data_IF_060273010110
#
_entry.id   IF_060273010110
#
_cell.length_a   1.000
_cell.length_b   1.000
_cell.length_c   1.000
_cell.angle_alpha   90.00
_cell.angle_beta   90.00
_cell.angle_gamma   90.00
#
_symmetry.space_group_name_H-M   'P 1'
#
loop_
_entity.id
_entity.type
_entity.pdbx_description
1 polymer ?
#
# COMPACT_ATOMS: atom_id res chain seq x y z
N UNK A 1 -4.57 20.24 12.48
CA UNK A 1 -3.28 20.54 11.62
C UNK A 1 -2.44 19.56 11.75
N UNK A 2 -2.48 18.70 10.32
CA UNK A 2 -1.91 17.42 10.02
C UNK A 2 -0.80 17.35 10.58
N UNK A 3 -0.45 16.72 11.30
CA UNK A 3 1.06 16.19 11.77
C UNK A 3 0.95 15.08 11.00
N UNK A 4 1.68 15.33 9.35
CA UNK A 4 1.87 14.11 8.97
C UNK A 4 3.18 13.05 9.62
N UNK A 5 2.56 11.69 10.33
CA UNK A 5 3.46 10.18 9.95
C UNK A 5 4.03 10.55 8.94
N UNK A 6 5.31 11.38 8.26
CA UNK A 6 5.87 10.79 7.13
C UNK A 6 7.18 9.35 7.59
N UNK A 7 6.46 8.84 7.07
CA UNK A 7 7.81 7.88 6.55
C UNK A 7 8.62 8.60 5.32
N UNK A 8 9.54 9.72 6.07
CA UNK A 8 10.51 10.59 4.93
C UNK A 8 11.01 10.21 3.81
N UNK A 9 11.14 8.63 3.87
CA UNK A 9 11.74 8.20 2.60
C UNK A 9 11.26 8.92 1.26
N UNK A 10 10.55 8.90 0.70
CA UNK A 10 10.11 9.76 -0.22
C UNK A 10 10.43 9.01 -1.50
N UNK A 11 11.31 7.26 -1.56
CA UNK A 11 12.01 7.34 -2.59
C UNK A 11 11.13 6.88 -3.64
N UNK A 12 11.96 7.17 -4.71
CA UNK A 12 11.18 6.96 -5.79
C UNK A 12 11.38 5.44 -6.25
N UNK A 13 10.00 4.71 -6.61
CA UNK A 13 10.52 3.33 -7.23
C UNK A 13 9.71 3.62 -8.38
N UNK A 14 10.60 2.52 -9.17
CA UNK A 14 9.82 1.88 -10.19
C UNK A 14 9.04 0.99 -10.30
N UNK A 15 8.08 1.03 -10.20
CA UNK A 15 6.86 0.13 -10.24
C UNK A 15 6.12 0.24 -11.69
N UNK A 16 6.20 -1.76 -11.92
CA UNK A 16 5.88 -2.56 -12.73
C UNK A 16 4.97 -3.82 -12.38
N UNK A 17 4.64 -4.62 -13.34
CA UNK A 17 3.92 -5.54 -13.79
C UNK A 17 4.80 -6.56 -14.37
N UNK A 18 4.61 -7.63 -13.85
CA UNK A 18 5.30 -9.09 -14.84
C UNK A 18 3.83 -10.27 -15.12
N UNK A 19 3.94 -10.69 -16.16
CA UNK A 19 2.35 -11.48 -16.72
C UNK A 19 3.22 -12.13 -18.35
N UNK A 20 1.73 -12.74 -18.45
CA UNK A 20 2.20 -13.65 -19.57
C UNK A 20 1.11 -12.76 -20.56
N UNK A 21 2.06 -12.23 -21.80
CA UNK A 21 1.77 -11.64 -23.06
C UNK A 21 -0.06 -11.84 -23.41
N UNK A 22 -0.20 -12.98 -23.29
CA UNK A 22 -1.77 -13.38 -23.75
C UNK A 22 -2.26 -13.91 -22.60
N UNK A 23 -2.22 -13.09 -21.65
CA UNK A 23 -3.20 -13.39 -20.46
C UNK A 23 -4.01 -11.73 -19.79
N UNK A 24 -4.36 -11.96 -19.28
CA UNK A 24 -5.05 -10.86 -18.34
C UNK A 24 -4.58 -10.91 -17.56
N UNK A 25 -4.06 -12.41 -16.63
CA UNK A 25 -3.36 -13.10 -15.12
C UNK A 25 -2.42 -11.64 -15.43
N UNK A 26 -2.17 -10.71 -14.36
CA UNK A 26 -0.89 -10.50 -13.78
C UNK A 26 -0.58 -11.29 -12.39
N UNK A 27 1.16 -11.87 -12.91
CA UNK A 27 1.34 -13.04 -11.54
C UNK A 27 2.23 -12.30 -10.58
N UNK A 28 2.97 -10.77 -10.88
CA UNK A 28 3.51 -10.35 -9.91
C UNK A 28 3.17 -8.38 -9.95
N UNK A 29 3.45 -8.28 -8.86
CA UNK A 29 3.83 -6.29 -8.86
C UNK A 29 4.93 -6.13 -8.10
N UNK A 30 6.06 -6.02 -8.59
CA UNK A 30 7.27 -5.48 -7.75
C UNK A 30 7.65 -3.87 -7.85
N UNK A 31 8.50 -3.29 -7.35
CA UNK A 31 8.77 -2.14 -7.07
C UNK A 31 10.40 -2.27 -6.99
N UNK A 32 11.01 -1.77 -7.55
CA UNK A 32 12.62 -0.93 -7.74
C UNK A 32 12.77 -0.41 -7.54
N UNK A 33 13.78 0.04 -6.12
CA UNK A 33 14.94 0.98 -6.26
C UNK A 33 15.40 1.68 -7.31
N UNK A 34 15.22 3.13 -7.47
CA UNK A 34 15.84 3.06 -9.17
C UNK A 34 17.14 3.72 -8.22
N UNK A 35 17.67 3.86 -7.61
CA UNK A 35 19.28 4.49 -7.16
C UNK A 35 20.30 3.15 -7.98
N UNK A 36 19.80 1.87 -8.17
CA UNK A 36 20.55 1.25 -8.94
C UNK A 36 20.22 0.67 -9.87
N UNK A 37 19.86 1.18 -10.82
CA UNK A 37 19.07 1.22 -12.28
C UNK A 37 19.57 2.36 -13.12
N UNK A 38 20.46 2.06 -14.62
CA UNK A 38 20.93 2.92 -14.99
C UNK A 38 20.36 2.96 -16.76
N UNK A 39 19.98 1.60 -17.04
CA UNK A 39 19.52 1.06 -18.29
C UNK A 39 17.70 0.32 -18.31
N UNK A 40 17.27 -0.07 -19.35
CA UNK A 40 16.25 -0.33 -19.82
C UNK A 40 16.43 -1.84 -19.04
N UNK A 41 17.37 -2.69 -19.85
CA UNK A 41 17.74 -3.88 -19.43
C UNK A 41 18.12 -4.11 -17.79
N UNK A 42 18.37 -3.44 -17.32
CA UNK A 42 18.59 -3.06 -15.59
C UNK A 42 17.42 -3.21 -14.80
N UNK A 43 16.69 -2.65 -15.23
CA UNK A 43 14.76 -2.52 -15.36
C UNK A 43 14.03 -4.28 -15.49
N UNK A 44 14.58 -4.44 -16.85
CA UNK A 44 13.74 -5.92 -16.93
C UNK A 44 14.73 -6.86 -16.28
N UNK A 45 16.24 -6.86 -16.19
CA UNK A 45 16.74 -8.29 -14.85
C UNK A 45 16.40 -8.22 -13.94
N UNK A 46 16.04 -7.05 -13.05
CA UNK A 46 15.81 -7.22 -11.81
C UNK A 46 14.32 -7.05 -11.59
N UNK A 47 13.24 -6.63 -12.77
CA UNK A 47 11.83 -7.68 -12.33
C UNK A 47 11.99 -8.88 -12.86
N UNK A 48 12.64 -9.82 -13.30
CA UNK A 48 12.70 -10.93 -14.14
C UNK A 48 13.52 -12.38 -12.57
N UNK A 49 14.38 -11.11 -11.96
CA UNK A 49 15.35 -11.49 -10.08
C UNK A 49 14.06 -11.57 -9.53
N UNK A 50 13.16 -10.76 -9.50
CA UNK A 50 12.09 -10.73 -8.58
C UNK A 50 11.27 -11.95 -8.91
N UNK A 51 10.84 -11.85 -9.64
CA UNK A 51 10.29 -13.24 -10.83
C UNK A 51 9.90 -14.37 -10.41
N UNK A 52 11.56 -14.83 -11.00
CA UNK A 52 11.93 -15.85 -10.43
C UNK A 52 11.77 -16.36 -9.24
N UNK A 53 12.21 -15.46 -8.07
CA UNK A 53 12.56 -15.79 -6.53
C UNK A 53 10.98 -15.63 -5.73
N UNK A 54 10.34 -14.61 -6.45
CA UNK A 54 8.62 -14.97 -5.70
C UNK A 54 7.99 -16.34 -6.11
N UNK A 55 7.95 -16.72 -7.89
CA UNK A 55 7.38 -18.06 -7.92
C UNK A 55 8.57 -19.12 -7.95
N UNK A 56 9.79 -18.84 -7.30
CA UNK A 56 10.46 -20.16 -6.93
C UNK A 56 10.38 -20.70 -8.45
N UNK A 57 10.91 -20.19 -9.40
CA UNK A 57 11.12 -20.45 -11.27
C UNK A 57 12.36 -19.91 -11.15
N UNK A 58 13.34 -21.16 -12.39
CA UNK A 58 14.57 -20.90 -12.87
C UNK A 58 14.29 -19.03 -14.12
N UNK A 59 15.08 -18.45 -13.79
CA UNK A 59 15.25 -17.17 -14.77
C UNK A 59 14.78 -17.82 -15.82
N UNK A 60 15.37 -18.69 -16.83
CA UNK A 60 15.02 -18.65 -18.00
C UNK A 60 13.34 -19.68 -18.34
N UNK A 61 12.30 -19.39 -17.40
CA UNK A 61 11.24 -19.74 -17.27
C UNK A 61 10.52 -18.69 -17.39
N UNK A 62 10.83 -17.39 -16.51
CA UNK A 62 10.70 -15.90 -16.29
C UNK A 62 10.78 -15.34 -17.44
N UNK A 63 11.95 -15.56 -18.49
CA UNK A 63 12.30 -14.77 -19.57
C UNK A 63 11.56 -14.47 -20.36
N UNK A 64 10.31 -15.12 -20.87
CA UNK A 64 9.39 -15.59 -21.40
C UNK A 64 8.08 -14.39 -20.99
N UNK A 65 8.22 -13.87 -19.76
CA UNK A 65 6.85 -13.03 -19.45
C UNK A 65 7.18 -11.72 -19.90
N UNK A 66 5.96 -10.97 -20.12
CA UNK A 66 6.12 -9.31 -20.53
C UNK A 66 5.90 -8.47 -19.10
N UNK A 67 6.98 -7.64 -19.34
CA UNK A 67 7.03 -6.75 -18.18
C UNK A 67 6.23 -4.87 -18.63
N UNK A 68 5.16 -4.79 -17.86
CA UNK A 68 4.36 -3.32 -18.19
C UNK A 68 4.79 -2.83 -17.02
N UNK A 69 4.39 -1.34 -16.93
CA UNK A 69 3.97 -0.54 -16.09
C UNK A 69 2.58 -1.09 -15.06
N UNK A 70 2.66 -0.31 -14.11
CA UNK A 70 1.11 -0.46 -13.37
C UNK A 70 -0.50 -0.10 -14.22
N UNK A 71 -0.26 0.29 -15.23
CA UNK A 71 -1.02 0.54 -16.31
C UNK A 71 -1.22 0.02 -17.29
N UNK A 72 -2.22 -0.96 -17.60
CA UNK A 72 -1.74 -1.52 -18.82
C UNK A 72 -1.73 -0.84 -20.21
N UNK A 73 -0.49 -2.14 -20.51
CA UNK A 73 0.53 -1.44 -21.70
C UNK A 73 1.32 -0.01 -21.95
N UNK A 74 1.41 0.33 -20.62
CA UNK A 74 2.46 1.33 -20.45
C UNK A 74 3.79 1.22 -19.86
N UNK A 75 4.54 1.87 -20.14
CA UNK A 75 5.94 1.43 -19.60
C UNK A 75 6.14 1.39 -18.13
N UNK A 76 7.11 0.63 -17.65
CA UNK A 76 7.58 0.78 -15.88
C UNK A 76 7.39 2.16 -15.53
N UNK A 77 7.01 2.89 -14.48
CA UNK A 77 6.67 4.09 -14.00
C UNK A 77 6.88 4.44 -12.86
N UNK A 78 7.73 5.54 -12.50
CA UNK A 78 8.63 6.20 -11.49
C UNK A 78 7.26 6.54 -10.00
N UNK A 79 6.91 5.74 -9.20
CA UNK A 79 5.89 6.50 -8.10
C UNK A 79 6.51 7.17 -7.10
N UNK A 80 6.31 7.98 -6.16
CA UNK A 80 6.50 8.15 -4.66
C UNK A 80 5.87 7.12 -4.05
N UNK A 81 6.94 7.01 -3.40
CA UNK A 81 6.23 5.82 -2.34
C UNK A 81 6.19 7.35 -0.84
N UNK A 82 4.85 7.95 -0.98
CA UNK A 82 4.44 8.75 -0.46
C UNK A 82 3.02 8.19 0.93
N UNK A 83 3.34 7.91 1.88
CA UNK A 83 2.88 7.16 3.09
C UNK A 83 2.25 8.13 4.24
N UNK A 84 1.23 8.10 4.21
CA UNK A 84 0.52 9.18 5.30
C UNK A 84 -0.59 8.96 5.90
N UNK A 85 -0.70 9.56 7.48
CA UNK A 85 -1.76 8.73 8.14
C UNK A 85 -2.36 10.57 8.95
N UNK A 86 -3.59 10.70 9.17
CA UNK A 86 -3.39 11.86 10.21
C UNK A 86 -3.12 11.83 11.28
N UNK A 87 -3.33 12.60 12.47
CA UNK A 87 -3.70 12.54 13.46
C UNK A 87 -4.57 11.95 14.19
N UNK A 88 -6.13 12.13 13.36
CA UNK A 88 -7.14 11.98 14.39
C UNK A 88 -8.32 11.55 13.29
N UNK A 89 -8.76 10.81 13.19
CA UNK A 89 -10.18 10.20 12.15
C UNK A 89 -11.23 11.71 12.45
N UNK A 90 -11.97 12.27 13.06
CA UNK A 90 -12.51 13.15 13.14
C UNK A 90 -12.35 14.30 13.11
N UNK A 91 -12.99 14.71 12.65
CA UNK A 91 -13.21 16.58 12.50
C UNK A 91 -14.46 17.56 12.87
N UNK A 92 -14.12 18.09 13.97
CA UNK A 92 -15.12 18.42 14.92
C UNK A 92 -16.31 17.42 15.29
N UNK A 93 -17.72 17.62 15.99
CA UNK A 93 -18.17 16.86 16.49
C UNK A 93 -19.01 16.41 15.55
N UNK A 94 -19.58 16.04 13.95
CA UNK A 94 -19.99 15.63 13.50
C UNK A 94 -19.86 15.26 12.18
N UNK A 95 -18.02 14.80 11.92
CA UNK A 95 -17.78 14.85 10.49
C UNK A 95 -16.59 13.73 11.14
N UNK A 96 -16.64 12.45 10.96
CA UNK A 96 -15.85 11.31 11.06
C UNK A 96 -14.95 11.19 9.44
N UNK A 97 -13.48 10.77 9.29
CA UNK A 97 -12.69 9.95 8.19
C UNK A 97 -12.70 8.82 7.85
N UNK A 98 -12.68 8.60 6.94
CA UNK A 98 -12.33 7.19 6.08
C UNK A 98 -11.57 6.60 5.13
N UNK A 99 -11.17 5.89 5.03
CA UNK A 99 -10.22 5.27 3.65
C UNK A 99 -8.78 6.27 3.99
N UNK A 100 -8.93 6.82 2.45
CA UNK A 100 -7.33 7.34 2.00
C UNK A 100 -7.38 8.98 2.86
N UNK A 101 -8.88 9.32 3.35
CA UNK A 101 -8.91 10.45 3.98
C UNK A 101 -8.28 10.45 4.99
N UNK A 102 -8.15 9.01 6.00
CA UNK A 102 -7.72 8.87 7.33
C UNK A 102 -6.02 8.70 6.91
N UNK A 103 -5.90 7.83 6.23
CA UNK A 103 -4.30 7.89 5.28
C UNK A 103 -4.40 7.00 4.56
N UNK A 104 -3.08 7.08 3.51
CA UNK A 104 -2.66 6.36 2.23
C UNK A 104 -1.32 5.51 2.54
N UNK A 105 -1.13 4.46 1.91
CA UNK A 105 0.46 3.59 2.08
C UNK A 105 0.27 3.04 1.08
N UNK A 106 1.26 2.13 0.56
CA UNK A 106 1.59 1.78 -0.81
C UNK A 106 0.73 0.94 -0.98
N UNK A 107 0.27 0.66 -2.58
CA UNK A 107 -0.67 0.08 -3.01
C UNK A 107 -0.16 -1.66 -3.21
N UNK A 108 1.10 -1.81 -2.78
CA UNK A 108 1.66 -3.35 -3.32
C UNK A 108 1.44 -4.42 -2.70
N UNK A 109 0.87 -4.10 -1.10
CA UNK A 109 0.18 -4.96 -0.03
C UNK A 109 -0.69 -5.33 -0.60
N UNK A 110 -1.44 -4.65 -1.24
CA UNK A 110 -3.25 -4.60 -0.93
C UNK A 110 -3.73 -4.43 0.24
N UNK A 111 -4.67 -4.44 -0.06
CA UNK A 111 -5.47 -4.25 1.38
C UNK A 111 -6.65 -3.33 1.69
N UNK A 112 -5.23 -1.61 1.46
CA UNK A 112 -6.12 -0.13 1.35
C UNK A 112 -7.44 -0.41 1.31
N UNK A 113 -8.56 -0.51 0.09
CA UNK A 113 -9.71 -0.58 0.18
C UNK A 113 -10.59 -1.97 1.36
N UNK A 114 -9.92 -2.71 1.63
CA UNK A 114 -10.10 -3.53 2.81
C UNK A 114 -10.10 -2.92 4.17
N UNK A 115 -9.39 -1.99 4.43
CA UNK A 115 -9.37 -1.16 5.43
C UNK A 115 -10.07 0.31 5.59
N UNK A 116 -10.37 0.79 4.35
CA UNK A 116 -11.03 1.60 4.42
C UNK A 116 -12.64 1.10 4.23
N UNK A 117 -13.07 -0.13 3.64
CA UNK A 117 -14.50 -0.34 3.32
C UNK A 117 -14.84 -1.38 4.35
N UNK A 118 -14.11 -2.24 4.96
CA UNK A 118 -14.43 -3.34 6.12
C UNK A 118 -14.50 -2.29 7.46
N UNK A 119 -12.88 -2.35 7.86
CA UNK A 119 -12.39 -2.13 8.97
C UNK A 119 -13.13 -1.07 9.40
N UNK A 120 -12.74 0.36 8.72
CA UNK A 120 -13.25 1.72 9.31
C UNK A 120 -15.29 1.60 9.19
N UNK A 121 -15.57 1.21 8.59
CA UNK A 121 -17.14 0.87 8.62
C UNK A 121 -18.01 -0.14 9.71
N UNK A 122 -16.73 -1.10 10.02
CA UNK A 122 -17.18 -1.65 11.47
C UNK A 122 -17.07 -0.76 12.29
N UNK A 123 -15.75 -0.17 12.76
CA UNK A 123 -15.71 1.15 13.52
C UNK A 123 -16.68 1.62 13.76
N UNK A 124 -17.12 2.78 12.40
CA UNK A 124 -18.38 3.50 12.18
C UNK A 124 -19.71 2.71 13.17
N UNK A 125 -19.55 1.40 12.38
CA UNK A 125 -21.11 1.13 12.96
C UNK A 125 -21.00 0.86 14.55
N UNK A 126 -20.18 0.33 15.29
CA UNK A 126 -19.40 0.40 16.38
C UNK A 126 -19.94 1.78 17.20
N UNK A 127 -18.95 3.30 16.57
CA UNK A 127 -19.69 4.15 17.00
C UNK A 127 -20.74 4.64 17.03
N UNK A 128 -21.39 4.42 15.98
CA UNK A 128 -23.12 4.59 16.22
C UNK A 128 -24.04 4.11 17.12
N UNK A 129 -23.26 2.36 17.08
CA UNK A 129 -24.42 1.69 18.52
C UNK A 129 -23.63 2.18 19.80
N UNK A 130 -22.52 2.79 20.16
CA UNK A 130 -21.70 3.06 21.53
C UNK A 130 -22.33 4.56 21.75
N UNK A 131 -22.70 4.99 20.85
CA UNK A 131 -23.71 6.64 21.52
C UNK A 131 -25.21 5.93 21.60
N UNK A 132 -25.99 5.39 20.75
CA UNK A 132 -27.07 4.61 21.17
C UNK A 132 -27.33 4.04 22.26
N UNK A 133 -26.41 3.42 22.61
CA UNK A 133 -26.21 2.60 24.15
C UNK A 133 -25.96 3.44 25.55
N UNK A 134 -25.55 5.17 25.10
CA UNK A 134 -25.83 6.01 26.15
C UNK A 134 -24.03 6.42 26.46
N UNK A 135 -23.26 5.76 25.31
CA UNK A 135 -21.84 6.44 25.67
C UNK A 135 -21.89 7.86 25.36
N UNK A 136 -20.75 8.61 25.93
CA UNK A 136 -21.04 10.12 25.76
C UNK A 136 -20.15 10.01 24.12
N UNK A 137 -20.71 11.00 23.70
CA UNK A 137 -20.32 10.96 22.17
C UNK A 137 -18.98 11.27 22.29
N UNK A 138 -18.14 12.20 22.30
CA UNK A 138 -16.84 12.78 22.89
C UNK A 138 -15.61 11.67 23.23
N UNK A 139 -16.60 10.81 23.92
CA UNK A 139 -15.69 9.76 24.24
C UNK A 139 -16.34 8.50 23.14
N UNK A 140 -17.19 8.28 22.82
CA UNK A 140 -17.08 7.34 21.81
C UNK A 140 -16.45 7.65 20.35
N UNK A 141 -16.53 9.12 19.69
CA UNK A 141 -15.69 9.20 18.50
C UNK A 141 -13.87 9.46 18.76
N UNK A 142 -13.76 9.69 19.74
CA UNK A 142 -12.23 9.12 20.14
C UNK A 142 -11.52 7.63 20.29
N UNK A 143 -12.73 6.80 20.79
CA UNK A 143 -12.58 5.60 21.03
C UNK A 143 -12.57 5.09 19.38
N UNK A 144 -13.33 5.63 18.62
CA UNK A 144 -13.22 5.85 16.75
C UNK A 144 -12.20 5.66 15.91
N UNK A 145 -11.96 7.28 16.76
CA UNK A 145 -10.48 7.83 15.98
C UNK A 145 -9.15 6.36 16.40
N UNK A 146 -9.21 6.80 17.43
CA UNK A 146 -8.18 5.57 17.94
C UNK A 146 -8.25 4.20 16.91
N UNK A 147 -9.16 3.31 16.70
CA UNK A 147 -9.48 2.10 16.33
C UNK A 147 -9.27 2.41 14.97
N UNK A 148 -9.61 3.64 14.06
CA UNK A 148 -9.67 3.82 12.39
C UNK A 148 -7.62 4.45 12.57
N UNK A 149 -7.40 5.08 13.30
CA UNK A 149 -5.87 5.03 12.88
C UNK A 149 -5.35 3.78 13.31
N UNK A 150 -5.48 3.21 14.24
CA UNK A 150 -4.75 1.81 14.88
C UNK A 150 -4.83 0.69 13.43
N UNK A 151 -6.35 0.71 12.64
CA UNK A 151 -6.24 -0.10 11.20
C UNK A 151 -5.45 0.50 10.30
N UNK A 152 -5.35 1.98 9.88
CA UNK A 152 -4.75 2.28 8.74
C UNK A 152 -3.25 2.22 9.22
N UNK A 153 -2.87 2.46 10.53
CA UNK A 153 -1.75 2.46 11.04
C UNK A 153 -0.87 0.89 10.58
N UNK A 154 -1.43 -0.43 11.05
CA UNK A 154 -1.50 -1.49 10.78
C UNK A 154 -1.14 -1.85 9.38
N UNK A 155 -1.92 -1.29 8.82
CA UNK A 155 -2.06 -1.89 7.16
C UNK A 155 -0.55 -0.87 6.79
N UNK A 156 -0.56 -0.18 6.47
CA UNK A 156 0.38 0.93 6.39
C UNK A 156 2.02 0.32 6.48
N UNK A 157 1.96 -0.02 8.05
CA UNK A 157 3.23 -0.92 9.06
C UNK A 157 3.89 -1.89 7.77
N UNK A 158 2.72 -2.76 7.24
CA UNK A 158 2.83 -3.95 6.71
C UNK A 158 3.80 -3.47 5.10
N UNK A 159 2.89 -2.79 5.11
CA UNK A 159 3.26 -1.77 3.49
C UNK A 159 4.20 -1.35 3.66
N UNK A 160 5.00 -0.50 4.62
CA UNK A 160 6.34 -0.38 4.93
C UNK A 160 7.65 -1.47 4.87
N UNK A 161 6.92 -2.49 5.78
CA UNK A 161 7.88 -3.95 5.92
C UNK A 161 8.22 -4.66 4.76
N UNK A 162 6.87 -4.68 3.65
CA UNK A 162 7.02 -5.29 2.59
C UNK A 162 8.25 -4.33 1.59
N UNK A 163 8.07 -3.25 1.56
CA UNK A 163 9.60 -2.30 0.87
C UNK A 163 10.84 -2.21 1.76
N UNK A 164 10.54 -2.49 2.66
CA UNK A 164 12.36 -2.25 3.35
C UNK A 164 12.57 -3.54 3.96
N UNK A 165 12.28 -4.88 3.21
CA UNK A 165 12.50 -6.58 3.34
C UNK A 165 13.77 -6.18 1.95
N UNK A 166 15.13 -6.33 2.80
CA UNK A 166 16.45 -6.29 1.71
C UNK A 166 16.05 -8.14 0.59
N UNK A 167 15.78 -7.58 -0.30
CA UNK A 167 15.94 -8.66 -1.47
C UNK A 167 16.96 -9.45 -1.14
N UNK A 168 16.86 -10.74 -0.71
CA UNK A 168 18.05 -11.03 0.52
C UNK A 168 19.08 -11.42 -0.13
N UNK A 169 19.97 -10.62 0.80
CA UNK A 169 21.34 -11.22 0.40
C UNK A 169 22.03 -12.89 1.34
N UNK A 170 21.98 -13.61 -0.03
CA UNK A 170 22.43 -14.88 0.53
C UNK A 170 22.91 -15.36 1.52
#
# INVERSE_FOLDING_TARGET
>A
MLKQWRNEDGQMRLTGIIGRADSDSTWIVADIDPAKIETQDDIDTEFRRIASEALSLPIKTVEGLKISGPIDDKPVTSFLLKQAICETAIKGDNVVLIGDAVGAGHWSVGGGMQTGSVCHIERLKTLLLDIELGMPKAAALNKYSDAVITDTKTWIEVSAKDQSRPVFQK
#
